data_IF_505054870908
#
_entry.id   IF_505054870908
#
_cell.length_a   1.000
_cell.length_b   1.000
_cell.length_c   1.000
_cell.angle_alpha   90.00
_cell.angle_beta   90.00
_cell.angle_gamma   90.00
#
_symmetry.space_group_name_H-M   'P 1'
#
loop_
_entity.id
_entity.type
_entity.pdbx_description
1 polymer ?
#
# COMPACT_ATOMS: atom_id res chain seq x y z
N UNK A 1 -10.73 -4.22 -21.56
CA UNK A 1 -10.28 -3.27 -20.57
C UNK A 1 -10.31 -3.29 -19.45
N UNK A 2 -11.47 -3.96 -18.94
CA UNK A 2 -11.32 -4.43 -16.93
C UNK A 2 -9.84 -4.88 -16.67
N UNK A 3 -9.56 -5.93 -17.15
CA UNK A 3 -8.08 -6.97 -17.29
C UNK A 3 -6.95 -5.81 -16.91
N UNK A 4 -6.76 -4.96 -17.96
CA UNK A 4 -5.78 -3.61 -17.86
C UNK A 4 -5.76 -2.86 -16.85
N UNK A 5 -6.72 -2.14 -16.62
CA UNK A 5 -7.18 -1.14 -14.86
C UNK A 5 -6.86 -2.17 -14.16
N UNK A 6 -7.42 -3.55 -13.50
CA UNK A 6 -6.84 -4.23 -12.37
C UNK A 6 -5.47 -4.29 -12.24
N UNK A 7 -4.63 -4.67 -13.57
CA UNK A 7 -2.65 -4.58 -13.75
C UNK A 7 -2.71 -3.61 -13.35
N UNK A 8 -2.68 -2.31 -13.82
CA UNK A 8 -2.40 -1.56 -13.12
C UNK A 8 -2.41 -0.79 -11.77
N UNK A 9 -3.58 -1.11 -11.36
CA UNK A 9 -3.49 -0.76 -9.54
C UNK A 9 -2.91 -1.57 -8.79
N UNK A 10 -2.72 -3.04 -9.43
CA UNK A 10 -2.00 -3.68 -8.80
C UNK A 10 -0.52 -3.43 -9.49
N UNK A 11 -0.04 -3.03 -10.39
CA UNK A 11 1.52 -2.34 -10.22
C UNK A 11 1.80 -1.10 -9.57
N UNK A 12 0.84 -0.34 -9.14
CA UNK A 12 0.76 0.78 -8.60
C UNK A 12 0.89 0.27 -6.94
N UNK A 13 0.23 -1.01 -6.44
CA UNK A 13 0.55 -1.61 -5.11
C UNK A 13 1.43 -2.06 -5.02
N UNK A 14 2.07 -2.87 -5.75
CA UNK A 14 3.70 -3.41 -5.86
C UNK A 14 4.34 -2.50 -5.44
N UNK A 15 4.31 -1.28 -6.03
CA UNK A 15 5.51 -0.32 -6.09
C UNK A 15 5.49 0.69 -4.87
N UNK A 16 4.39 0.73 -3.61
CA UNK A 16 3.90 0.87 -2.55
C UNK A 16 4.65 0.19 -1.57
N UNK A 17 4.54 -1.43 -2.19
CA UNK A 17 4.45 -2.44 -0.60
C UNK A 17 6.27 -2.63 -0.10
N UNK A 18 7.12 -2.17 -0.43
CA UNK A 18 8.54 -2.31 -0.84
C UNK A 18 8.77 -1.09 1.00
N UNK A 19 8.13 0.27 0.73
CA UNK A 19 8.66 1.19 1.33
C UNK A 19 7.38 0.84 2.59
N UNK A 20 6.44 0.32 2.88
CA UNK A 20 5.35 -0.21 3.46
C UNK A 20 5.44 -1.21 4.22
N UNK A 21 6.12 -2.02 3.73
CA UNK A 21 6.82 -3.32 4.59
C UNK A 21 8.14 -2.98 5.26
N UNK A 22 9.06 -2.26 4.74
CA UNK A 22 10.20 -2.06 5.33
C UNK A 22 9.93 -1.04 6.65
N UNK A 23 8.97 0.24 6.74
CA UNK A 23 8.49 1.06 7.85
C UNK A 23 7.77 -0.37 8.55
N UNK A 24 6.86 -1.10 8.37
CA UNK A 24 5.90 -1.62 9.01
C UNK A 24 6.40 -2.59 10.15
N UNK A 25 7.63 -3.42 9.21
CA UNK A 25 8.47 -4.67 9.90
C UNK A 25 9.55 -3.77 11.00
N UNK A 26 9.71 -2.61 10.81
CA UNK A 26 11.02 -1.52 11.59
C UNK A 26 9.69 -1.79 12.95
N UNK A 27 8.52 -1.12 12.59
CA UNK A 27 7.62 -0.38 13.30
C UNK A 27 6.97 -1.79 14.33
N UNK A 28 7.01 -2.79 13.60
CA UNK A 28 6.41 -4.29 14.39
C UNK A 28 7.80 -5.07 15.30
N UNK A 29 8.63 -4.98 14.80
CA UNK A 29 10.21 -4.95 15.89
C UNK A 29 10.36 -3.78 16.96
N UNK A 30 9.99 -2.85 16.86
CA UNK A 30 9.80 -2.23 17.77
C UNK A 30 9.26 -2.09 19.11
N UNK A 31 7.82 -2.55 18.50
CA UNK A 31 6.80 -2.72 19.17
C UNK A 31 6.67 -4.40 19.78
N UNK A 32 7.40 -5.22 19.53
CA UNK A 32 7.64 -6.88 19.53
C UNK A 32 6.05 -7.53 19.54
N UNK A 33 5.27 -6.62 18.38
CA UNK A 33 3.76 -6.89 18.30
C UNK A 33 3.49 -7.17 16.83
N UNK A 34 3.04 -8.13 16.68
CA UNK A 34 2.23 -8.78 15.33
C UNK A 34 1.16 -7.85 15.07
N UNK A 35 0.56 -7.42 16.02
CA UNK A 35 -0.90 -6.36 15.75
C UNK A 35 -0.11 -4.91 15.48
N UNK A 36 0.91 -4.62 16.35
CA UNK A 36 1.29 -3.30 15.70
C UNK A 36 2.03 -3.26 14.17
N UNK A 37 2.40 -4.22 14.12
CA UNK A 37 2.75 -4.61 12.61
C UNK A 37 1.73 -4.23 11.57
N UNK A 38 0.40 -5.09 11.63
CA UNK A 38 -0.34 -4.96 11.12
C UNK A 38 -1.32 -3.59 10.78
N UNK A 39 -1.30 -2.63 12.27
CA UNK A 39 -1.57 -1.40 12.01
C UNK A 39 -0.92 -0.55 11.36
N UNK A 40 0.30 -0.61 12.05
CA UNK A 40 1.67 -0.17 10.78
C UNK A 40 1.41 -0.01 9.31
N UNK A 41 1.61 -1.68 8.91
CA UNK A 41 0.83 -1.56 7.34
C UNK A 41 -0.53 -0.96 6.65
N UNK A 42 -0.84 -0.84 7.91
CA UNK A 42 -2.11 -0.21 6.44
C UNK A 42 -2.36 1.42 6.61
N UNK A 43 -1.74 1.40 8.01
CA UNK A 43 -1.85 3.39 8.04
C UNK A 43 -0.48 4.04 8.45
N UNK A 44 0.54 3.33 9.00
CA UNK A 44 2.15 4.60 8.85
C UNK A 44 2.81 4.24 7.88
N UNK A 45 3.25 2.88 7.79
CA UNK A 45 3.75 2.73 5.96
C UNK A 45 3.54 2.84 4.72
N UNK A 46 1.87 2.46 5.25
CA UNK A 46 0.65 3.00 3.88
C UNK A 46 1.23 4.69 3.46
N UNK A 47 0.80 5.24 4.46
CA UNK A 47 0.88 7.07 4.27
C UNK A 47 2.20 7.07 4.45
N UNK A 48 3.67 6.36 4.79
CA UNK A 48 4.99 7.31 4.33
C UNK A 48 5.34 6.58 2.72
N UNK A 49 4.89 5.87 2.38
CA UNK A 49 5.12 5.11 0.85
C UNK A 49 4.34 5.85 0.13
N UNK A 50 3.48 6.33 0.43
CA UNK A 50 2.08 7.93 -0.39
C UNK A 50 3.06 8.81 -0.42
N UNK A 51 3.37 9.10 0.82
CA UNK A 51 4.26 10.77 0.70
C UNK A 51 5.47 10.28 0.13
N UNK A 52 6.65 9.04 0.35
CA UNK A 52 7.60 9.09 -0.84
C UNK A 52 7.18 9.07 -2.32
N UNK A 53 6.04 8.57 -2.91
CA UNK A 53 5.69 9.16 -3.93
C UNK A 53 5.26 10.10 -4.37
N UNK A 54 4.30 11.14 -3.47
CA UNK A 54 3.90 12.57 -3.72
C UNK A 54 5.67 12.96 -3.93
N UNK A 55 6.37 12.79 -2.94
CA UNK A 55 7.55 13.61 -3.37
C UNK A 55 8.78 13.82 -4.78
N UNK A 56 8.59 12.18 -4.67
CA UNK A 56 9.99 11.75 -5.32
C UNK A 56 9.57 11.06 -7.20
N UNK A 57 7.58 10.60 -6.98
CA UNK A 57 7.68 9.72 -8.33
C UNK A 57 6.18 10.40 -8.72
N UNK A 58 5.60 11.77 -8.23
CA UNK A 58 4.90 12.33 -9.31
C UNK A 58 3.99 12.04 -10.40
N UNK A 59 5.43 12.06 -11.53
CA UNK A 59 5.10 11.46 -12.50
C UNK A 59 4.62 10.17 -12.89
N UNK A 60 4.60 9.01 -12.10
CA UNK A 60 4.05 7.88 -12.05
C UNK A 60 2.31 8.19 -12.81
N UNK A 61 2.08 8.95 -11.64
CA UNK A 61 0.59 9.17 -11.47
C UNK A 61 -0.12 9.66 -13.08
N UNK A 62 0.93 10.26 -13.94
CA UNK A 62 0.49 10.50 -14.92
C UNK A 62 0.19 9.23 -16.45
N UNK A 63 0.60 8.65 -15.52
CA UNK A 63 0.18 7.41 -16.29
C UNK A 63 -1.01 6.42 -16.63
N UNK A 64 -1.59 7.19 -14.78
CA UNK A 64 -2.86 5.82 -14.25
C UNK A 64 -3.93 6.95 -14.95
N UNK A 65 -3.62 8.31 -14.77
CA UNK A 65 -4.43 9.68 -15.12
C UNK A 65 -4.84 9.37 -16.59
N UNK A 66 -3.48 9.18 -17.39
CA UNK A 66 -4.22 8.56 -18.95
C UNK A 66 -4.96 7.44 -19.16
N UNK A 67 -5.17 6.06 -18.13
CA UNK A 67 -5.91 5.04 -18.19
C UNK A 67 -6.93 5.61 -17.46
N UNK A 68 -7.43 6.95 -17.40
CA UNK A 68 -9.02 7.73 -17.04
C UNK A 68 -8.88 7.08 -15.46
N UNK A 69 -7.47 6.50 -14.41
CA UNK A 69 -7.95 6.16 -12.98
C UNK A 69 -7.17 7.43 -12.24
N UNK A 70 -8.29 7.61 -11.26
CA UNK A 70 -8.32 9.27 -10.37
C UNK A 70 -7.12 8.33 -9.20
N UNK A 71 -6.19 9.79 -8.84
CA UNK A 71 -5.67 8.91 -7.58
C UNK A 71 -6.29 8.37 -6.39
N UNK A 72 -7.34 9.21 -5.67
CA UNK A 72 -8.17 8.28 -5.06
C UNK A 72 -8.75 7.01 -5.05
N UNK A 73 -8.82 6.92 -6.32
CA UNK A 73 -9.21 5.13 -6.91
C UNK A 73 -7.81 3.76 -6.60
N UNK A 74 -6.67 4.48 -6.42
CA UNK A 74 -5.71 3.80 -6.72
C UNK A 74 -5.59 3.83 -4.93
N UNK A 75 -5.56 5.01 -4.19
CA UNK A 75 -5.21 4.97 -2.63
C UNK A 75 -6.27 4.14 -2.16
N UNK A 76 -7.42 4.33 -2.62
CA UNK A 76 -8.99 3.28 -1.65
C UNK A 76 -8.45 2.08 -2.70
N UNK A 77 -7.76 1.87 -3.18
CA UNK A 77 -7.53 -0.12 -4.00
C UNK A 77 -6.20 -0.26 -2.85
N UNK A 78 -5.44 0.31 -3.11
CA UNK A 78 -3.86 0.10 -2.15
C UNK A 78 -4.89 -0.01 -0.44
N UNK A 79 -5.00 0.80 0.14
CA UNK A 79 -5.46 0.34 1.59
C UNK A 79 -6.57 -0.43 1.72
N UNK A 80 -7.64 -0.70 0.82
CA UNK A 80 -8.35 -2.42 0.98
C UNK A 80 -7.25 -3.29 0.85
N UNK A 81 -6.68 -3.51 0.27
CA UNK A 81 -5.19 -4.22 0.18
C UNK A 81 -4.41 -4.69 0.76
N UNK A 82 -4.38 -3.40 1.89
CA UNK A 82 -3.54 -3.53 3.18
C UNK A 82 -4.65 -3.74 4.11
N UNK A 83 -5.90 -3.96 4.41
CA UNK A 83 -6.79 -4.04 4.88
C UNK A 83 -6.77 -5.82 5.24
N UNK A 84 -6.93 -6.30 4.11
CA UNK A 84 -7.45 -7.76 3.43
C UNK A 84 -6.08 -8.44 3.64
N UNK A 85 -4.65 -8.12 3.58
CA UNK A 85 -3.61 -8.19 4.38
C UNK A 85 -3.13 -8.47 5.62
N UNK A 86 -3.77 -7.25 6.56
CA UNK A 86 -3.05 -7.32 7.96
C UNK A 86 -4.57 -8.13 8.41
N UNK A 87 -5.56 -8.52 8.13
CA UNK A 87 -6.24 -9.56 8.40
C UNK A 87 -6.22 -10.76 8.30
N UNK A 88 -5.43 -11.17 7.01
CA UNK A 88 -5.28 -12.61 6.93
C UNK A 88 -4.17 -12.73 7.44
N UNK A 89 -2.88 -11.72 8.44
CA UNK A 89 -1.84 -12.10 8.91
C UNK A 89 -2.02 -12.08 10.17
N UNK A 90 -3.16 -11.93 10.51
CA UNK A 90 -3.90 -11.73 11.84
C UNK A 90 -4.37 -13.09 12.30
N UNK A 91 -5.08 -13.70 11.59
CA UNK A 91 -5.72 -14.80 11.40
C UNK A 91 -4.70 -15.99 11.42
N UNK A 92 -3.58 -15.89 10.21
CA UNK A 92 -2.57 -16.77 10.78
C UNK A 92 -1.51 -16.91 11.75
N UNK A 93 -1.60 -15.90 12.47
CA UNK A 93 -0.76 -15.45 13.51
C UNK A 93 -1.62 -16.10 15.04
N UNK A 94 -3.02 -16.18 14.66
CA UNK A 94 -3.55 -16.69 16.06
C UNK A 94 -3.97 -18.23 16.28
#
# INVERSE_FOLDING_TARGET
>A
MLKRNLKLRLEFYKSTLIINLIISVVFGLLTKSVNAFGFSFTLIGFSAALFYKEIYRKHEYYLYYNAGISRQQLVIFCFLLNCLFSILVKICML
#
